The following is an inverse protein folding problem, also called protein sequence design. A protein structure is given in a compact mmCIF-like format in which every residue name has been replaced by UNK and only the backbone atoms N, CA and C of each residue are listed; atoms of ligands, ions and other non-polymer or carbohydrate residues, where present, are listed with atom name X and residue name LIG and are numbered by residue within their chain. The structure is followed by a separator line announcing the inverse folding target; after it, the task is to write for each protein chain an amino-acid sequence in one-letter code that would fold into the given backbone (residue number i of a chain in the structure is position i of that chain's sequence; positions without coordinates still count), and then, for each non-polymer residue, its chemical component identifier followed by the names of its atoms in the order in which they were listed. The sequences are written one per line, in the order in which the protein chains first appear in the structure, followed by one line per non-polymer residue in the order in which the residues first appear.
data_IF_591200813412
#
_entry.id   IF_591200813412
#
_cell.length_a   1.000
_cell.length_b   1.000
_cell.length_c   1.000
_cell.angle_alpha   90.00
_cell.angle_beta   90.00
_cell.angle_gamma   90.00
#
_symmetry.space_group_name_H-M   'P 1'
#
loop_
_entity.id
_entity.type
_entity.pdbx_description
1 polymer ?
#
# COMPACT_ATOMS: atom_id res chain seq x y z
N UNK A 1 3.39 6.29 1.45
CA UNK A 1 3.73 6.70 2.43
C UNK A 1 4.19 6.07 3.49
N UNK A 2 5.31 5.84 3.93
CA UNK A 2 6.08 5.36 5.16
C UNK A 2 5.99 5.98 6.14
N UNK A 3 5.18 5.44 7.47
CA UNK A 3 5.62 6.28 9.10
C UNK A 3 5.56 5.29 9.58
N UNK A 4 6.56 5.36 10.09
CA UNK A 4 7.20 4.63 11.58
C UNK A 4 6.89 5.08 12.53
N UNK A 5 6.68 4.37 13.85
CA UNK A 5 6.64 5.07 15.04
C UNK A 5 7.51 4.13 15.94
N UNK A 6 8.65 4.12 15.49
CA UNK A 6 9.79 2.75 16.08
C UNK A 6 10.47 2.45 15.15
N UNK A 7 11.02 1.02 15.00
CA UNK A 7 11.70 0.43 14.07
C UNK A 7 10.61 -0.48 12.99
N UNK A 8 8.91 -0.50 13.33
CA UNK A 8 8.12 -1.24 12.47
C UNK A 8 7.36 -0.21 12.07
N UNK A 9 7.64 -0.29 10.44
CA UNK A 9 6.13 0.52 9.43
C UNK A 9 5.74 -0.24 9.21
N UNK A 10 4.61 0.24 8.92
CA UNK A 10 3.26 -0.04 8.22
C UNK A 10 2.96 0.20 6.40
N UNK A 11 2.65 -0.42 5.48
CA UNK A 11 2.16 -0.43 4.12
C UNK A 11 1.44 -0.90 3.50
N UNK A 12 0.70 -0.62 2.79
CA UNK A 12 -0.34 -1.08 1.94
C UNK A 12 0.50 -2.07 0.99
N UNK A 13 0.30 -2.74 0.58
CA UNK A 13 0.53 -3.94 -0.68
C UNK A 13 0.30 -3.44 -1.91
N UNK A 14 1.23 -3.78 -2.93
CA UNK A 14 0.85 -3.49 -4.20
C UNK A 14 0.64 -4.10 -4.63
N UNK A 15 -0.46 -4.64 -6.03
CA UNK A 15 -0.04 -6.36 -6.64
C UNK A 15 -0.88 -6.08 -8.40
N UNK A 16 -0.50 -6.05 -9.40
CA UNK A 16 -0.74 -6.53 -10.34
C UNK A 16 -1.75 -7.33 -11.18
N UNK A 17 -1.72 -8.41 -9.76
CA UNK A 17 -2.55 -9.49 -9.90
C UNK A 17 -3.99 -9.28 -9.47
N UNK A 18 -4.30 -8.14 -9.19
CA UNK A 18 -5.69 -7.72 -8.09
C UNK A 18 -6.86 -8.94 -8.90
N UNK A 19 -7.92 -9.65 -8.40
CA UNK A 19 -8.94 -9.83 -8.86
C UNK A 19 -9.84 -8.65 -8.01
N UNK A 20 -10.50 -7.63 -8.36
CA UNK A 20 -11.86 -6.78 -7.85
C UNK A 20 -12.03 -7.25 -7.20
N UNK A 21 -11.37 -6.15 -5.65
CA UNK A 21 -12.14 -6.31 -4.12
C UNK A 21 -12.34 -5.10 -3.78
N UNK A 22 -13.51 -4.94 -2.75
CA UNK A 22 -14.20 -3.58 -2.69
C UNK A 22 -13.39 -2.01 -1.95
N UNK A 23 -11.78 -2.71 -1.95
CA UNK A 23 -10.94 -1.77 -1.01
C UNK A 23 -9.56 -1.98 -1.84
N UNK A 24 -10.08 -2.22 -3.14
CA UNK A 24 -8.73 -1.69 -3.81
C UNK A 24 -8.61 -0.59 -4.93
N UNK A 25 -7.76 0.05 -4.39
CA UNK A 25 -7.39 1.69 -5.49
C UNK A 25 -6.41 0.75 -6.51
N UNK A 26 -7.14 1.11 -7.80
CA UNK A 26 -5.77 1.06 -8.91
C UNK A 26 -5.29 2.11 -9.37
N UNK A 27 -3.71 2.37 -9.34
CA UNK A 27 -3.13 3.22 -9.59
C UNK A 27 -3.49 3.87 -10.77
N UNK A 28 -3.56 5.15 -10.93
CA UNK A 28 -3.50 6.18 -12.15
C UNK A 28 -1.99 6.33 -12.90
N UNK A 29 -1.14 6.73 -11.87
CA UNK A 29 0.24 6.95 -12.80
C UNK A 29 0.95 5.74 -11.91
N UNK A 30 0.97 4.51 -12.30
CA UNK A 30 2.14 3.29 -11.73
C UNK A 30 3.34 3.46 -12.45
N UNK A 31 3.62 4.47 -13.40
CA UNK A 31 4.83 4.02 -13.95
C UNK A 31 5.74 5.92 -12.92
N UNK A 32 4.75 6.60 -12.21
CA UNK A 32 5.77 7.09 -11.24
C UNK A 32 7.05 6.34 -10.30
N UNK A 33 5.91 5.33 -10.40
CA UNK A 33 6.51 4.29 -8.86
C UNK A 33 7.53 2.92 -10.07
N UNK A 34 7.89 3.55 -11.10
CA UNK A 34 8.22 1.90 -11.77
C UNK A 34 7.74 0.90 -11.79
N UNK A 35 6.56 1.20 -11.72
CA UNK A 35 5.39 0.16 -12.45
C UNK A 35 4.68 0.06 -13.37
N UNK A 36 4.45 -1.47 -14.20
CA UNK A 36 3.43 -1.33 -15.59
C UNK A 36 2.29 -1.34 -15.41
N UNK A 37 2.09 -1.68 -14.15
CA UNK A 37 0.32 -1.66 -14.04
C UNK A 37 0.30 -1.53 -11.96
N UNK A 38 -0.85 -1.46 -11.10
CA UNK A 38 -0.50 -1.72 -10.13
C UNK A 38 -1.88 -1.38 -9.36
N UNK A 39 -2.62 -2.39 -8.23
CA UNK A 39 -3.26 -1.82 -7.54
C UNK A 39 -2.90 -2.07 -6.06
N UNK A 40 -3.29 -0.93 -5.24
CA UNK A 40 -3.12 -0.90 -3.67
C UNK A 40 -4.04 -1.76 -3.41
N UNK A 41 -3.71 -2.70 -2.49
CA UNK A 41 -4.74 -3.47 -1.51
C UNK A 41 -5.22 -3.00 -0.14
N UNK A 42 -5.96 -1.35 0.06
CA UNK A 42 -6.05 -0.85 1.07
C UNK A 42 -6.44 -1.50 2.36
N UNK A 43 -7.11 -2.88 2.41
CA UNK A 43 -7.68 -3.62 3.31
C UNK A 43 -6.33 -4.55 3.76
N UNK A 44 -5.11 -4.22 3.24
CA UNK A 44 -4.31 -5.35 3.54
C UNK A 44 -2.71 -4.79 3.95
N UNK A 45 -3.17 -4.27 5.52
CA UNK A 45 -2.00 -3.35 5.89
C UNK A 45 -0.81 -4.44 6.26
N UNK A 46 0.08 -4.14 6.31
CA UNK A 46 1.34 -5.08 6.75
C UNK A 46 2.10 -4.07 7.53
N UNK A 47 2.42 -5.03 8.77
CA UNK A 47 3.53 -4.01 8.95
C UNK A 47 4.75 -5.15 9.22
N UNK A 48 6.11 -4.54 8.76
CA UNK A 48 7.14 -5.22 8.92
C UNK A 48 8.37 -4.52 9.53
N UNK A 49 9.79 -4.60 9.34
CA UNK A 49 10.96 -4.44 10.06
C UNK A 49 11.91 -3.22 8.94
N UNK A 50 12.07 -2.22 9.23
CA UNK A 50 12.93 -1.15 8.43
C UNK A 50 14.00 -2.41 7.65
N UNK A 51 14.48 -3.13 8.03
CA UNK A 51 15.91 -3.92 7.59
C UNK A 51 15.43 -5.15 6.66
N UNK A 52 13.45 -5.12 6.66
CA UNK A 52 13.30 -6.13 5.22
C UNK A 52 12.65 -5.32 4.59
N UNK A 53 13.16 -4.33 4.03
CA UNK A 53 13.46 -3.59 3.05
C UNK A 53 14.76 -3.80 1.88
N UNK A 54 14.17 -4.50 1.31
CA UNK A 54 15.15 -4.35 0.53
C UNK A 54 15.42 -3.79 -1.00
N UNK A 55 14.99 -3.12 -0.87
CA UNK A 55 15.51 -1.86 -2.21
C UNK A 55 14.28 -0.83 -2.09
N UNK A 56 14.09 0.04 -2.80
CA UNK A 56 13.71 1.33 -2.93
C UNK A 56 13.36 1.08 -4.91
N UNK A 57 11.83 1.24 -4.76
CA UNK A 57 11.61 1.31 -6.46
C UNK A 57 10.86 2.44 -7.17
N UNK A 58 11.06 3.24 -6.57
CA UNK A 58 10.06 4.88 -7.11
C UNK A 58 9.38 5.20 -6.05
N UNK A 59 8.43 6.57 -6.12
CA UNK A 59 7.27 6.78 -5.62
C UNK A 59 6.16 7.01 -6.29
N UNK A 60 5.32 6.71 -4.96
CA UNK A 60 3.76 7.20 -5.75
C UNK A 60 3.43 8.45 -6.04
N UNK A 61 2.58 8.88 -7.15
CA UNK A 61 2.32 10.85 -7.02
C UNK A 61 1.71 10.91 -5.52
N UNK A 62 1.18 12.22 -6.11
CA UNK A 62 0.31 12.95 -4.82
C UNK A 62 -1.00 12.15 -4.85
N UNK A 63 -1.62 12.17 -6.58
CA UNK A 63 -3.15 11.62 -6.83
C UNK A 63 -2.85 10.48 -6.64
N UNK A 64 -2.08 9.48 -7.11
CA UNK A 64 -2.42 7.79 -6.08
C UNK A 64 -2.19 8.01 -4.64
N UNK A 65 -1.51 8.83 -3.85
CA UNK A 65 -1.74 8.97 -2.70
C UNK A 65 -2.59 9.67 -1.81
N UNK A 66 -3.26 10.16 -2.37
CA UNK A 66 -4.90 10.85 -2.13
C UNK A 66 -5.55 9.69 -2.01
N UNK A 67 -5.52 9.05 -3.08
CA UNK A 67 -6.83 7.79 -3.58
C UNK A 67 -6.88 7.26 -2.60
N UNK A 68 -5.22 6.18 -2.65
CA UNK A 68 -5.15 5.36 -1.41
C UNK A 68 -5.12 5.77 0.18
N UNK A 69 -4.96 6.99 0.60
CA UNK A 69 -5.62 7.45 1.48
C UNK A 69 -6.96 7.82 2.11
N UNK A 70 -7.39 8.32 0.50
CA UNK A 70 -9.12 8.51 0.51
C UNK A 70 -9.90 7.06 0.91
N UNK A 71 -9.80 6.28 0.61
CA UNK A 71 -9.54 4.52 1.05
C UNK A 71 -9.64 3.88 1.87
N UNK A 72 -8.09 4.47 2.71
CA UNK A 72 -7.95 3.60 4.30
C UNK A 72 -8.80 4.29 4.93
N UNK A 73 -8.89 5.76 4.87
CA UNK A 73 -10.12 6.54 5.75
C UNK A 73 -11.36 6.10 5.73
N UNK A 74 -11.86 5.51 4.94
CA UNK A 74 -13.25 4.88 5.06
C UNK A 74 -13.25 3.52 5.35
N UNK A 75 -12.54 2.74 5.83
CA UNK A 75 -12.20 1.30 6.48
C UNK A 75 -12.73 1.27 8.03
N UNK A 76 -13.16 0.86 8.38
CA UNK A 76 -13.28 0.41 9.73
C UNK A 76 -12.10 -0.27 10.18
N UNK A 77 -12.25 -0.17 11.47
CA UNK A 77 -10.87 -1.04 12.23
C UNK A 77 -10.78 -2.67 12.08
N UNK A 78 -12.14 -3.15 12.02
CA UNK A 78 -12.70 -4.45 11.90
C UNK A 78 -12.25 -5.23 10.00
N UNK A 79 -11.99 -4.06 9.25
CA UNK A 79 -12.08 -4.31 7.72
C UNK A 79 -10.19 -4.97 7.49
N UNK A 80 -9.48 -4.46 8.39
CA UNK A 80 -8.11 -4.17 8.49
C UNK A 80 -7.80 -6.27 8.46
N UNK A 81 -7.57 -6.58 7.01
CA UNK A 81 -6.50 -7.86 7.67
C UNK A 81 -4.93 -7.48 7.77
N UNK A 82 -4.70 -7.57 9.14
CA UNK A 82 -3.47 -7.50 9.68
C UNK A 82 -2.32 -8.79 9.31
N UNK A 83 -1.48 -8.39 8.02
CA UNK A 83 -0.31 -9.28 7.75
C UNK A 83 1.14 -9.15 8.40
N UNK A 84 1.29 -9.97 8.81
CA UNK A 84 2.81 -10.59 9.15
C UNK A 84 3.71 -10.62 8.42
N UNK A 85 5.04 -9.95 7.59
CA UNK A 85 5.98 -10.70 6.83
C UNK A 85 7.02 -11.46 7.92
N UNK A 86 7.52 -12.44 7.83
CA UNK A 86 8.19 -13.13 8.70
C UNK A 86 9.90 -12.80 7.46
#
# INVERSE_FOLDING_TARGET
MIVGDGPSYVGVKITSKAKYEKDDVWLVEPSAANLTDGVARCAQLVSFDHRDIVGYYGHLDNADINLIVGELSKLDESDFIHLRVH
#
